data_IF_248409776402
#
_entry.id   IF_248409776402
#
_cell.length_a   1.000
_cell.length_b   1.000
_cell.length_c   1.000
_cell.angle_alpha   90.00
_cell.angle_beta   90.00
_cell.angle_gamma   90.00
#
_symmetry.space_group_name_H-M   'P 1'
#
loop_
_entity.id
_entity.type
_entity.pdbx_description
1 polymer ?
#
# COMPACT_ATOMS: atom_id res chain seq x y z
N UNK A 1 26.62 -30.37 -12.58
CA UNK A 1 25.31 -29.97 -12.78
C UNK A 1 25.00 -29.42 -11.52
N UNK A 2 25.17 -28.11 -10.85
CA UNK A 2 25.29 -27.35 -9.50
C UNK A 2 23.25 -27.55 -9.48
N UNK A 3 23.06 -28.30 -9.23
CA UNK A 3 20.89 -28.10 -8.90
C UNK A 3 21.58 -26.75 -7.71
N UNK A 4 20.41 -25.89 -7.86
CA UNK A 4 20.10 -24.38 -7.06
C UNK A 4 20.93 -24.67 -5.56
N UNK A 5 21.94 -23.42 -5.10
CA UNK A 5 22.28 -23.39 -4.43
C UNK A 5 21.23 -22.54 -3.64
N UNK A 6 20.20 -23.28 -2.72
CA UNK A 6 19.56 -22.89 -1.56
C UNK A 6 19.85 -21.60 -0.93
N UNK A 7 19.44 -20.27 -1.16
CA UNK A 7 21.01 -19.64 0.01
C UNK A 7 19.68 -18.56 0.53
N UNK A 8 18.15 -18.31 0.36
CA UNK A 8 17.26 -18.13 0.77
C UNK A 8 15.90 -18.56 0.23
N UNK A 9 15.00 -18.69 1.35
CA UNK A 9 13.32 -18.73 0.94
C UNK A 9 12.91 -17.83 0.11
N UNK A 10 13.52 -17.78 -1.44
CA UNK A 10 13.12 -16.53 -2.11
C UNK A 10 12.01 -17.30 -2.58
N UNK A 11 10.72 -17.02 -2.25
CA UNK A 11 9.53 -17.28 -3.53
C UNK A 11 9.49 -16.98 -5.14
N UNK A 12 10.00 -18.41 -5.82
CA UNK A 12 9.56 -17.69 -7.23
C UNK A 12 8.44 -17.64 -7.64
N UNK A 13 8.18 -17.04 -8.61
CA UNK A 13 7.00 -17.44 -9.19
C UNK A 13 6.93 -17.58 -10.75
N UNK A 14 6.27 -18.04 -11.69
CA UNK A 14 6.85 -18.00 -13.23
C UNK A 14 5.73 -16.68 -13.73
N UNK A 15 6.28 -16.32 -14.66
CA UNK A 15 5.85 -14.76 -14.92
C UNK A 15 5.75 -15.36 -16.54
N UNK A 16 4.42 -14.40 -17.32
CA UNK A 16 4.77 -14.51 -18.78
C UNK A 16 4.66 -13.12 -19.25
N UNK A 17 5.55 -12.56 -19.55
CA UNK A 17 5.82 -11.29 -20.33
C UNK A 17 5.22 -10.68 -21.71
N UNK A 18 3.89 -9.95 -21.34
CA UNK A 18 3.38 -9.67 -22.68
C UNK A 18 3.67 -8.36 -23.34
N UNK A 19 4.66 -7.84 -22.52
CA UNK A 19 5.31 -6.30 -22.88
C UNK A 19 6.19 -6.39 -22.89
N UNK A 20 7.12 -5.07 -23.52
CA UNK A 20 8.16 -4.77 -23.46
C UNK A 20 9.14 -5.71 -22.92
N UNK A 21 10.51 -6.10 -23.48
CA UNK A 21 11.56 -6.52 -22.45
C UNK A 21 11.74 -5.83 -21.10
N UNK A 22 11.83 -6.63 -19.86
CA UNK A 22 12.43 -6.90 -18.67
C UNK A 22 13.62 -6.47 -18.38
N UNK A 23 14.54 -5.70 -17.96
CA UNK A 23 15.88 -6.38 -17.33
C UNK A 23 15.77 -7.16 -15.86
N UNK A 24 16.83 -7.59 -15.82
CA UNK A 24 17.42 -8.05 -14.29
C UNK A 24 16.98 -7.35 -13.48
N UNK A 25 16.32 -6.96 -12.18
CA UNK A 25 16.32 -6.06 -11.00
C UNK A 25 14.69 -5.25 -11.84
N UNK A 26 14.16 -5.46 -12.63
CA UNK A 26 12.86 -4.65 -12.91
C UNK A 26 11.92 -5.07 -11.98
N UNK A 27 10.97 -4.56 -11.52
CA UNK A 27 9.95 -4.41 -10.69
C UNK A 27 8.35 -4.62 -10.96
N UNK A 28 8.10 -5.34 -11.26
CA UNK A 28 6.71 -6.13 -12.17
C UNK A 28 5.35 -5.80 -10.59
N UNK A 29 4.15 -5.45 -11.24
CA UNK A 29 3.09 -5.60 -10.30
C UNK A 29 2.40 -6.90 -10.98
N UNK A 30 2.41 -7.85 -10.28
CA UNK A 30 1.62 -9.16 -10.73
C UNK A 30 0.59 -8.81 -10.57
N UNK A 31 -0.65 -9.72 -11.23
CA UNK A 31 -2.27 -10.17 -11.35
C UNK A 31 -2.77 -10.11 -10.28
N UNK A 32 -2.45 -10.66 -9.31
CA UNK A 32 -2.84 -10.64 -7.87
C UNK A 32 -2.15 -9.69 -6.81
N UNK A 33 -1.50 -8.49 -7.36
CA UNK A 33 -1.53 -7.41 -6.46
C UNK A 33 -0.08 -7.43 -6.16
N UNK A 34 0.77 -8.65 -6.18
CA UNK A 34 1.86 -8.93 -5.48
C UNK A 34 3.14 -7.93 -6.50
N UNK A 35 4.14 -7.32 -5.49
CA UNK A 35 5.61 -7.04 -6.29
C UNK A 35 6.11 -8.09 -6.75
N UNK A 36 6.74 -8.17 -7.98
CA UNK A 36 7.88 -9.03 -8.31
C UNK A 36 8.88 -8.45 -8.65
N UNK A 37 10.11 -9.03 -8.38
CA UNK A 37 11.66 -8.65 -8.80
C UNK A 37 11.94 -9.56 -9.90
N UNK A 38 12.45 -8.83 -11.53
CA UNK A 38 13.23 -9.69 -12.27
C UNK A 38 14.13 -10.33 -11.79
N UNK A 39 14.39 -11.93 -11.30
CA UNK A 39 15.90 -12.63 -10.69
C UNK A 39 16.53 -12.69 -11.87
N UNK A 40 16.20 -13.04 -13.48
CA UNK A 40 16.92 -13.73 -14.04
C UNK A 40 18.12 -12.55 -14.90
N UNK A 41 19.61 -13.17 -14.54
CA UNK A 41 20.19 -12.37 -15.28
C UNK A 41 20.14 -11.70 -16.70
N UNK A 42 19.42 -12.58 -17.11
CA UNK A 42 19.13 -12.28 -19.09
C UNK A 42 17.74 -11.35 -18.69
N UNK A 43 17.38 -11.06 -17.96
CA UNK A 43 15.80 -10.19 -18.07
C UNK A 43 14.83 -11.49 -18.44
N UNK A 44 13.69 -10.83 -19.28
CA UNK A 44 12.56 -11.03 -19.17
C UNK A 44 12.25 -10.61 -20.89
N UNK A 45 12.04 -11.59 -21.63
CA UNK A 45 12.36 -10.85 -23.12
C UNK A 45 10.81 -11.06 -23.58
N UNK A 46 10.65 -9.94 -24.13
CA UNK A 46 9.12 -9.58 -24.87
C UNK A 46 8.20 -11.07 -24.90
N UNK A 47 7.16 -11.46 -24.63
CA UNK A 47 6.57 -12.84 -25.30
C UNK A 47 7.21 -13.80 -24.46
N UNK A 48 7.82 -13.95 -23.36
CA UNK A 48 8.59 -14.92 -23.15
C UNK A 48 8.12 -15.20 -21.61
N UNK A 49 8.65 -16.54 -21.06
CA UNK A 49 8.06 -17.28 -19.85
C UNK A 49 9.50 -16.66 -18.85
N UNK A 50 9.40 -16.01 -18.14
CA UNK A 50 10.37 -16.14 -17.10
C UNK A 50 9.94 -16.27 -15.36
N UNK A 51 10.93 -16.10 -14.63
CA UNK A 51 10.64 -15.80 -12.90
C UNK A 51 10.80 -14.28 -12.33
N UNK A 52 9.79 -14.00 -11.77
CA UNK A 52 9.52 -13.04 -10.95
C UNK A 52 10.46 -13.40 -9.07
N UNK A 53 10.81 -13.24 -8.41
CA UNK A 53 11.17 -13.19 -7.11
C UNK A 53 9.93 -12.45 -6.04
N UNK A 54 9.45 -13.15 -5.55
CA UNK A 54 8.05 -12.27 -4.85
C UNK A 54 8.18 -12.52 -3.56
N UNK A 55 9.24 -12.68 -2.22
CA UNK A 55 9.64 -12.93 -1.34
C UNK A 55 11.52 -12.71 -1.14
N UNK A 56 12.29 -12.18 -0.10
CA UNK A 56 13.22 -11.99 -0.04
C UNK A 56 13.72 -10.36 0.39
N UNK A 57 15.29 -10.32 0.43
CA UNK A 57 15.55 -8.92 1.04
C UNK A 57 16.15 -7.79 -0.69
N UNK A 58 15.68 -6.88 -0.86
CA UNK A 58 16.21 -6.21 -2.14
C UNK A 58 16.35 -4.92 -1.34
N UNK A 59 17.20 -4.47 -2.75
CA UNK A 59 17.21 -2.79 -2.65
C UNK A 59 16.68 -2.33 -3.51
N UNK A 60 15.79 -1.26 -3.34
CA UNK A 60 15.29 -0.64 -4.49
C UNK A 60 15.24 0.54 -4.33
N UNK A 61 15.46 1.36 -5.57
CA UNK A 61 15.46 3.08 -5.44
C UNK A 61 14.30 3.43 -5.13
N UNK A 62 14.17 5.04 -4.22
CA UNK A 62 13.61 5.24 -3.80
C UNK A 62 12.73 6.70 -3.58
N UNK A 63 12.44 7.86 -3.90
CA UNK A 63 11.96 8.84 -4.08
C UNK A 63 12.45 9.53 -2.86
N UNK A 64 13.00 10.78 -2.53
CA UNK A 64 13.31 11.51 -1.73
C UNK A 64 12.47 11.22 -0.35
N UNK A 65 13.11 11.41 0.73
CA UNK A 65 12.59 10.89 2.08
C UNK A 65 13.15 10.53 2.78
N UNK A 66 13.61 10.40 4.33
CA UNK A 66 13.75 9.42 5.39
C UNK A 66 13.00 8.05 5.65
N UNK A 67 12.95 7.13 5.58
CA UNK A 67 12.48 5.56 5.93
C UNK A 67 13.25 5.23 6.79
N UNK A 68 12.30 4.90 7.86
CA UNK A 68 12.74 4.08 9.14
C UNK A 68 12.57 2.81 8.87
N UNK A 69 13.35 1.72 10.14
CA UNK A 69 13.12 0.28 10.20
C UNK A 69 11.69 0.35 10.63
N UNK A 70 11.43 -0.99 9.69
CA UNK A 70 9.72 -1.56 10.07
C UNK A 70 8.36 -0.50 9.34
N UNK A 71 9.38 0.84 8.59
CA UNK A 71 7.99 1.16 7.25
C UNK A 71 7.87 0.98 6.37
N UNK A 72 6.27 0.78 6.36
CA UNK A 72 5.54 0.23 4.94
C UNK A 72 5.99 1.21 3.80
N UNK A 73 6.41 0.70 3.04
CA UNK A 73 7.08 0.98 1.01
C UNK A 73 6.36 0.48 0.24
N UNK A 74 5.74 1.48 -0.65
CA UNK A 74 4.90 1.30 -1.77
C UNK A 74 5.67 1.13 -2.91
N UNK A 75 5.05 0.45 -3.82
CA UNK A 75 5.97 0.89 -5.35
C UNK A 75 5.24 1.59 -6.08
N UNK A 76 5.98 2.90 -6.55
CA UNK A 76 5.13 3.56 -7.53
C UNK A 76 6.01 3.44 -8.81
N UNK A 77 5.16 3.31 -10.06
CA UNK A 77 5.74 2.58 -11.18
C UNK A 77 6.04 3.87 -12.39
N UNK A 78 5.80 5.15 -11.40
CA UNK A 78 6.25 6.00 -12.10
C UNK A 78 6.93 7.03 -11.39
N UNK A 79 7.15 6.71 -10.25
CA UNK A 79 8.49 7.53 -9.21
C UNK A 79 9.24 8.05 -10.18
N UNK A 80 10.14 9.09 -9.04
CA UNK A 80 11.32 9.87 -9.29
C UNK A 80 12.19 9.25 -8.81
N UNK A 81 13.58 8.47 -8.51
CA UNK A 81 14.40 7.77 -8.42
C UNK A 81 15.22 8.90 -7.64
N UNK A 82 15.99 9.03 -6.21
CA UNK A 82 16.83 9.92 -5.97
C UNK A 82 17.60 9.85 -6.82
N UNK A 83 18.71 8.81 -7.31
CA UNK A 83 19.32 8.12 -8.44
C UNK A 83 18.69 7.67 -9.62
N UNK A 84 19.25 8.37 -10.63
CA UNK A 84 18.21 7.72 -12.07
C UNK A 84 17.57 8.63 -12.56
N UNK A 85 16.63 7.84 -13.60
CA UNK A 85 15.87 9.05 -14.62
C UNK A 85 14.25 8.90 -13.61
N UNK A 86 13.90 10.18 -14.01
CA UNK A 86 12.18 10.53 -13.19
C UNK A 86 11.34 9.67 -14.31
N UNK A 87 10.74 9.64 -13.89
CA UNK A 87 9.47 8.36 -14.17
C UNK A 87 9.91 6.68 -13.87
N UNK A 88 11.02 6.56 -13.76
CA UNK A 88 11.09 5.23 -14.12
C UNK A 88 10.76 4.14 -12.98
N UNK A 89 9.88 4.83 -12.27
CA UNK A 89 9.64 4.24 -10.73
C UNK A 89 10.46 3.91 -9.15
N UNK A 90 9.88 4.32 -8.69
CA UNK A 90 10.71 4.16 -7.60
C UNK A 90 9.68 4.02 -6.21
N UNK A 91 10.40 3.11 -5.10
CA UNK A 91 9.73 3.29 -3.71
C UNK A 91 9.61 4.25 -2.81
N UNK A 92 8.17 4.37 -2.31
CA UNK A 92 8.17 5.95 -1.44
C UNK A 92 7.22 4.85 -0.42
N UNK A 93 7.41 6.16 0.98
CA UNK A 93 6.57 5.37 2.34
C UNK A 93 5.20 6.30 1.88
N UNK A 94 5.00 7.30 1.37
CA UNK A 94 3.82 7.63 0.99
C UNK A 94 2.51 6.90 0.39
N UNK A 95 1.74 7.22 1.24
CA UNK A 95 0.45 6.26 0.72
C UNK A 95 -0.09 7.07 -0.23
N UNK A 96 -0.41 6.24 -1.30
CA UNK A 96 -1.46 7.24 -2.45
C UNK A 96 -2.37 6.00 -3.16
N UNK A 97 -3.44 6.34 -3.82
CA UNK A 97 -4.29 5.56 -4.42
C UNK A 97 -3.56 4.72 -5.41
N UNK A 98 -3.81 3.62 -5.59
CA UNK A 98 -3.20 2.74 -6.91
C UNK A 98 -1.63 2.29 -6.77
N UNK A 99 -0.86 2.92 -5.51
CA UNK A 99 0.21 2.33 -5.68
C UNK A 99 -0.03 0.79 -4.85
N UNK A 100 0.86 -0.11 -4.91
CA UNK A 100 1.06 -1.51 -4.05
C UNK A 100 1.79 -1.68 -3.12
N UNK A 101 1.91 -2.05 -2.24
CA UNK A 101 2.51 -2.40 -1.29
C UNK A 101 4.29 -2.92 -1.45
N UNK A 102 4.95 -2.73 -1.53
CA UNK A 102 6.60 -3.49 -1.82
C UNK A 102 6.87 -3.62 -0.97
N UNK A 103 6.70 -3.74 0.44
CA UNK A 103 7.33 -4.10 1.82
C UNK A 103 7.18 -3.35 3.04
N UNK A 104 8.65 -4.55 3.76
CA UNK A 104 8.72 -3.15 5.01
C UNK A 104 9.89 -3.05 5.05
N UNK A 105 10.71 -2.04 5.33
CA UNK A 105 12.13 -1.28 5.56
C UNK A 105 12.86 -2.18 6.51
N UNK A 106 13.65 -3.07 6.06
CA UNK A 106 14.52 -3.95 7.10
C UNK A 106 15.68 -2.98 7.56
N UNK A 107 16.53 -1.76 7.03
CA UNK A 107 17.61 -1.10 7.03
C UNK A 107 16.65 0.75 6.89
N UNK A 108 17.21 1.53 7.83
CA UNK A 108 16.90 2.95 7.84
C UNK A 108 17.59 3.12 6.46
N UNK A 109 16.70 4.48 5.58
CA UNK A 109 17.07 4.79 4.62
C UNK A 109 16.93 6.29 4.90
N UNK A 110 18.20 7.30 4.71
CA UNK A 110 18.33 8.63 4.89
C UNK A 110 17.35 9.37 3.44
N UNK A 111 17.39 10.71 3.45
CA UNK A 111 16.22 10.96 2.17
C UNK A 111 17.03 11.31 1.12
N UNK A 112 18.27 11.61 1.67
CA UNK A 112 19.06 11.39 -0.17
C UNK A 112 19.87 10.19 -0.53
N UNK A 113 19.77 9.20 0.58
CA UNK A 113 19.84 7.99 -0.03
C UNK A 113 19.02 7.26 -1.42
N UNK A 114 20.05 6.48 -2.12
CA UNK A 114 19.57 5.99 -3.25
C UNK A 114 18.74 4.95 -3.34
N UNK A 115 19.10 4.30 -2.55
CA UNK A 115 18.27 2.92 -1.98
C UNK A 115 17.71 2.55 -0.54
N UNK A 116 16.59 1.78 -0.44
CA UNK A 116 16.08 1.45 0.64
C UNK A 116 16.23 -0.61 0.63
N UNK A 117 16.21 -0.93 1.40
CA UNK A 117 16.82 -2.50 1.96
C UNK A 117 15.09 -2.82 2.19
N UNK A 118 14.69 -3.60 1.51
CA UNK A 118 13.34 -3.82 2.04
C UNK A 118 12.97 -5.34 2.40
N UNK A 119 12.21 -6.00 3.10
CA UNK A 119 12.01 -6.87 2.87
C UNK A 119 10.61 -7.45 2.05
N UNK A 120 10.73 -7.77 0.96
CA UNK A 120 9.64 -7.87 -0.13
C UNK A 120 8.40 -8.54 0.33
N UNK A 121 7.36 -7.65 -0.14
CA UNK A 121 5.85 -8.36 0.08
C UNK A 121 5.88 -8.52 1.76
N UNK A 122 6.67 -7.82 2.54
CA UNK A 122 5.70 -8.90 3.76
C UNK A 122 5.23 -7.26 4.56
N UNK A 123 4.24 -7.44 5.04
CA UNK A 123 3.43 -6.41 5.36
C UNK A 123 3.07 -6.12 7.14
N UNK A 124 4.29 -6.96 7.89
CA UNK A 124 3.41 -7.12 9.20
C UNK A 124 5.24 -7.42 10.08
N UNK A 125 6.15 -7.65 9.49
CA UNK A 125 7.28 -9.02 10.52
C UNK A 125 8.00 -8.27 11.14
N UNK A 126 8.23 -6.90 11.56
CA UNK A 126 8.85 -6.08 12.45
C UNK A 126 8.06 -5.60 13.81
N UNK A 127 6.93 -5.48 13.73
CA UNK A 127 5.88 -5.09 14.65
C UNK A 127 5.31 -6.23 16.06
N UNK A 128 6.11 -7.23 15.64
CA UNK A 128 5.64 -8.61 16.66
C UNK A 128 4.20 -8.73 15.85
N UNK A 129 3.71 -10.09 16.57
CA UNK A 129 2.41 -10.77 15.82
C UNK A 129 1.53 -10.17 16.46
N UNK A 130 0.73 -9.61 15.48
CA UNK A 130 -0.96 -9.38 15.37
C UNK A 130 -0.73 -7.70 15.78
N UNK A 131 0.15 -6.79 15.53
CA UNK A 131 -0.18 -5.60 15.76
C UNK A 131 -0.65 -5.11 14.83
N UNK A 132 -1.77 -4.15 14.32
CA UNK A 132 -2.37 -3.25 13.57
C UNK A 132 -1.60 -2.53 13.21
N UNK A 133 -1.08 -1.90 11.96
CA UNK A 133 -0.27 -0.76 11.72
C UNK A 133 -0.85 0.61 12.32
N UNK A 134 0.10 1.38 12.53
CA UNK A 134 -0.98 3.04 13.16
C UNK A 134 -0.63 3.45 11.50
N UNK A 135 -1.15 4.70 11.29
CA UNK A 135 -0.71 5.42 9.98
C UNK A 135 -1.27 6.91 10.65
N UNK A 136 -0.85 7.83 10.68
CA UNK A 136 -1.19 8.95 10.35
C UNK A 136 -1.50 9.57 9.31
N UNK A 137 -2.46 10.23 9.18
CA UNK A 137 -2.99 10.39 7.99
C UNK A 137 -3.68 12.17 8.19
N UNK A 138 -3.08 12.79 6.94
CA UNK A 138 -3.84 14.34 7.33
C UNK A 138 -5.12 14.16 6.06
N UNK A 139 -6.43 13.92 6.03
CA UNK A 139 -7.54 14.55 5.86
C UNK A 139 -7.13 15.35 4.37
N UNK A 140 -7.83 15.07 2.85
CA UNK A 140 -7.79 15.48 1.62
C UNK A 140 -8.62 15.59 1.05
N UNK A 141 -8.95 16.19 -0.09
CA UNK A 141 -10.01 16.35 -1.00
C UNK A 141 -11.33 16.33 -0.40
N UNK A 142 -12.42 16.06 -0.94
CA UNK A 142 -13.80 16.14 -1.04
C UNK A 142 -14.57 15.43 -1.86
N UNK A 143 -13.50 14.54 -2.48
CA UNK A 143 -14.55 13.34 -3.54
C UNK A 143 -13.51 12.03 -3.11
N UNK A 144 -13.85 11.21 -3.41
CA UNK A 144 -13.46 10.05 -3.84
C UNK A 144 -12.22 9.97 -4.35
N UNK A 145 -11.68 10.42 -5.73
CA UNK A 145 -10.79 10.75 -5.93
C UNK A 145 -9.81 11.43 -5.62
N UNK A 146 -10.32 12.45 -4.29
CA UNK A 146 -8.74 13.06 -4.14
C UNK A 146 -8.45 13.06 -2.65
N UNK A 147 -9.60 12.11 -1.77
CA UNK A 147 -9.41 11.60 -0.40
C UNK A 147 -7.97 11.38 0.11
N UNK A 148 -7.36 11.75 1.02
CA UNK A 148 -6.82 11.03 1.88
C UNK A 148 -6.73 9.31 1.97
N UNK A 149 -6.01 8.46 1.31
CA UNK A 149 -5.98 7.02 1.75
C UNK A 149 -5.49 6.66 2.51
N UNK A 150 -6.72 5.51 3.27
CA UNK A 150 -6.35 4.70 4.65
C UNK A 150 -5.40 3.53 4.49
N UNK A 151 -5.47 2.83 5.83
CA UNK A 151 -4.77 1.24 5.67
C UNK A 151 -5.79 0.26 6.74
N UNK A 152 -5.22 -1.06 6.44
CA UNK A 152 -5.79 -1.40 7.31
C UNK A 152 -5.10 -1.46 8.43
N UNK A 153 -5.92 -1.32 9.70
CA UNK A 153 -5.43 -1.18 11.05
C UNK A 153 -6.19 0.06 11.51
N UNK A 154 -4.93 0.38 12.42
CA UNK A 154 -5.19 2.13 13.31
C UNK A 154 -5.00 2.93 11.98
N UNK A 155 -5.51 4.04 11.97
CA UNK A 155 -5.51 4.97 11.16
C UNK A 155 -5.75 6.62 12.10
N UNK A 156 -4.98 7.44 12.68
CA UNK A 156 -5.13 8.71 13.14
C UNK A 156 -5.25 10.02 11.76
N UNK A 157 -6.35 10.18 12.23
CA UNK A 157 -6.78 11.26 10.73
C UNK A 157 -6.78 12.94 11.64
N UNK A 158 -5.79 13.81 11.04
CA UNK A 158 -5.78 14.99 11.18
C UNK A 158 -6.46 15.59 10.02
N UNK A 159 -6.57 17.48 10.40
CA UNK A 159 -6.94 17.97 9.48
C UNK A 159 -8.33 17.79 8.83
N UNK A 160 -9.52 17.21 9.26
CA UNK A 160 -10.87 17.17 9.07
C UNK A 160 -11.70 18.31 8.99
N UNK A 161 -11.69 19.22 8.36
CA UNK A 161 -12.56 20.50 8.18
C UNK A 161 -14.19 20.26 7.88
N UNK A 162 -15.22 19.12 7.73
CA UNK A 162 -16.26 19.11 7.18
C UNK A 162 -16.27 18.85 5.55
N UNK A 163 -15.45 19.52 4.91
CA UNK A 163 -15.34 19.19 3.46
C UNK A 163 -14.12 18.02 3.07
N UNK A 164 -12.94 18.11 4.02
CA UNK A 164 -12.11 16.46 4.03
C UNK A 164 -12.61 15.57 4.17
N UNK A 165 -11.67 14.60 3.63
CA UNK A 165 -12.19 13.13 3.64
C UNK A 165 -10.88 12.03 3.84
N UNK A 166 -11.64 11.28 3.98
CA UNK A 166 -10.55 10.03 3.43
C UNK A 166 -11.03 8.84 2.93
N UNK A 167 -10.14 7.80 2.02
CA UNK A 167 -10.94 7.16 1.23
C UNK A 167 -10.41 5.60 2.05
N UNK A 168 -10.95 4.52 1.70
CA UNK A 168 -10.82 3.33 2.20
C UNK A 168 -10.21 2.80 1.35
N UNK A 169 -9.32 1.63 1.49
CA UNK A 169 -8.75 0.73 0.96
C UNK A 169 -9.24 -0.49 0.25
N UNK A 170 -9.39 -0.91 -0.90
CA UNK A 170 -10.44 -1.74 -1.27
C UNK A 170 -10.65 -3.08 -0.75
N UNK A 171 -11.82 -3.31 -0.38
CA UNK A 171 -12.27 -4.17 1.03
C UNK A 171 -11.98 -5.52 -0.26
N UNK A 172 -11.22 -6.34 1.23
CA UNK A 172 -10.69 -7.86 1.35
C UNK A 172 -11.86 -8.14 2.63
N UNK A 173 -12.99 -9.19 2.34
CA UNK A 173 -13.76 -9.85 3.43
C UNK A 173 -12.74 -10.12 4.60
N UNK A 174 -13.30 -9.72 5.83
CA UNK A 174 -12.35 -9.57 7.17
C UNK A 174 -11.90 -8.70 7.06
N UNK A 175 -11.24 -7.55 6.46
CA UNK A 175 -10.69 -6.46 6.57
C UNK A 175 -11.04 -5.60 7.67
N UNK A 176 -9.97 -5.52 8.48
CA UNK A 176 -10.26 -4.17 9.53
C UNK A 176 -9.82 -2.61 9.20
N UNK A 177 -10.34 -1.63 9.33
CA UNK A 177 -9.66 -0.11 9.01
C UNK A 177 -10.42 0.55 10.69
N UNK A 178 -9.56 0.77 11.46
CA UNK A 178 -10.00 1.79 12.64
C UNK A 178 -9.66 3.57 12.36
N UNK A 179 -10.70 3.79 12.13
CA UNK A 179 -10.46 5.70 12.56
C UNK A 179 -10.50 6.48 13.41
N UNK A 180 -9.35 7.24 14.00
CA UNK A 180 -9.72 8.32 15.29
C UNK A 180 -9.42 9.21 14.37
N UNK A 181 -10.93 10.06 14.57
CA UNK A 181 -10.59 11.46 14.33
C UNK A 181 -10.48 12.36 14.99
N UNK A 182 -8.72 12.88 14.96
CA UNK A 182 -8.43 14.18 15.82
C UNK A 182 -8.61 15.49 15.38
N UNK A 183 -9.55 16.27 14.94
CA UNK A 183 -10.01 17.09 14.18
C UNK A 183 -11.21 18.00 14.98
N UNK A 184 -10.97 19.13 14.53
CA UNK A 184 -12.25 20.11 15.14
C UNK A 184 -13.30 19.76 14.35
N UNK A 185 -13.37 19.20 12.96
CA UNK A 185 -14.43 19.39 12.22
C UNK A 185 -14.94 17.91 12.18
N UNK A 186 -15.85 17.63 11.30
CA UNK A 186 -16.53 16.36 10.60
C UNK A 186 -15.44 15.65 9.86
N UNK A 187 -15.54 14.78 9.73
CA UNK A 187 -14.53 13.87 8.63
C UNK A 187 -15.38 12.77 8.23
N UNK A 188 -15.36 12.94 6.73
CA UNK A 188 -15.77 12.42 5.62
C UNK A 188 -14.93 10.91 5.11
N UNK A 189 -15.63 9.87 5.47
CA UNK A 189 -14.89 8.51 4.85
C UNK A 189 -15.84 8.18 4.03
N UNK A 190 -14.96 7.88 2.47
CA UNK A 190 -15.41 7.42 1.94
C UNK A 190 -14.86 5.72 1.52
N UNK A 191 -15.77 4.61 0.52
CA UNK A 191 -15.45 3.62 0.56
C UNK A 191 -14.88 3.67 -1.10
N UNK A 192 -14.03 2.94 -1.31
CA UNK A 192 -13.90 3.02 -2.86
C UNK A 192 -15.24 2.70 -3.84
N UNK A 193 -15.20 3.54 -4.71
CA UNK A 193 -15.91 3.56 -5.88
C UNK A 193 -16.88 2.46 -6.03
N UNK A 194 -17.97 2.12 -6.20
CA UNK A 194 -18.82 1.34 -6.76
C UNK A 194 -19.51 0.07 -5.04
N UNK A 195 -18.36 0.56 -4.16
CA UNK A 195 -18.81 -0.19 -3.07
C UNK A 195 -19.71 0.71 -1.70
N UNK A 196 -20.14 0.23 -0.83
CA UNK A 196 -21.05 0.44 0.23
C UNK A 196 -20.54 0.68 1.80
N UNK A 197 -21.20 1.70 2.79
CA UNK A 197 -20.70 1.57 4.09
C UNK A 197 -22.17 1.43 4.68
N UNK A 198 -22.59 0.22 5.47
CA UNK A 198 -23.42 0.12 6.25
C UNK A 198 -24.81 -0.26 5.03
N UNK A 199 -25.65 0.77 5.27
CA UNK A 199 -27.07 0.92 4.18
C UNK A 199 -26.89 1.65 3.12
N UNK A 200 -25.74 2.41 3.29
CA UNK A 200 -25.65 4.03 2.52
C UNK A 200 -25.61 3.52 0.54
N UNK A 201 -26.08 4.43 -0.11
CA UNK A 201 -25.37 4.17 -1.29
C UNK A 201 -24.31 3.63 -1.90
N UNK A 202 -24.27 2.98 -3.12
CA UNK A 202 -22.65 2.80 -3.18
C UNK A 202 -22.10 4.27 -3.67
N UNK A 203 -20.86 4.48 -3.50
CA UNK A 203 -19.87 4.97 -3.61
C UNK A 203 -20.58 6.56 -2.40
N UNK A 204 -21.40 6.42 -1.53
CA UNK A 204 -21.55 7.47 -0.35
C UNK A 204 -20.76 7.24 0.50
N UNK A 205 -20.30 8.48 1.42
CA UNK A 205 -19.99 8.51 2.57
C UNK A 205 -20.09 8.62 4.02
N UNK A 206 -19.66 8.22 4.87
CA UNK A 206 -20.14 8.02 6.49
C UNK A 206 -19.50 9.80 6.89
N UNK A 207 -20.13 10.52 7.97
CA UNK A 207 -19.52 11.41 8.32
C UNK A 207 -19.44 11.14 9.52
N UNK A 208 -18.26 11.29 10.40
CA UNK A 208 -17.75 11.36 11.66
C UNK A 208 -17.31 12.25 12.24
N UNK A 209 -18.33 12.50 13.23
CA UNK A 209 -18.36 13.73 13.64
C UNK A 209 -17.00 14.20 14.72
N UNK A 210 -16.79 15.62 15.09
CA UNK A 210 -15.93 16.15 15.84
C UNK A 210 -15.44 15.44 17.01
N UNK A 211 -14.33 15.42 17.45
CA UNK A 211 -14.81 14.52 18.81
C UNK A 211 -14.99 13.27 19.07
N UNK A 212 -15.39 12.29 17.95
CA UNK A 212 -16.27 11.48 17.99
C UNK A 212 -15.17 10.41 18.89
N UNK A 213 -15.61 9.10 19.21
CA UNK A 213 -15.30 8.03 19.56
C UNK A 213 -14.41 6.89 18.15
N UNK A 214 -13.37 6.80 18.10
CA UNK A 214 -12.73 5.87 17.21
C UNK A 214 -13.75 4.60 17.01
N UNK A 215 -13.97 4.80 15.10
CA UNK A 215 -14.82 4.02 14.29
C UNK A 215 -13.93 2.51 13.89
N UNK A 216 -14.45 1.50 14.00
CA UNK A 216 -14.02 0.25 13.28
C UNK A 216 -15.10 -0.08 12.20
N UNK A 217 -14.43 -0.01 11.04
CA UNK A 217 -14.70 -0.38 9.70
C UNK A 217 -14.55 -1.52 9.44
N UNK A 218 -15.33 -2.92 9.13
CA UNK A 218 -15.07 -4.26 8.82
C UNK A 218 -16.22 -4.11 7.83
N UNK A 219 -15.06 -4.97 6.55
CA UNK A 219 -15.67 -5.16 5.26
C UNK A 219 -15.90 -7.04 5.66
N UNK A 220 -17.23 -7.04 4.90
CA UNK A 220 -18.03 -8.62 5.26
C UNK A 220 -17.64 -8.86 3.65
N UNK A 221 -17.46 -8.32 2.67
CA UNK A 221 -17.15 -8.92 1.31
C UNK A 221 -16.33 -7.50 0.48
N UNK A 222 -16.22 -7.81 -0.98
CA UNK A 222 -15.09 -6.84 -1.75
C UNK A 222 -15.93 -5.62 -1.76
N UNK A 223 -17.07 -5.38 -1.69
CA UNK A 223 -17.76 -4.08 -1.55
C UNK A 223 -18.69 -3.75 -0.32
N UNK A 224 -18.72 -4.38 0.26
CA UNK A 224 -19.29 -3.98 1.77
C UNK A 224 -19.05 -3.42 3.42
N UNK A 225 -18.46 -2.87 3.25
CA UNK A 225 -18.20 -1.99 4.85
C UNK A 225 -19.41 -2.24 5.64
N UNK A 226 -19.08 -2.57 7.36
CA UNK A 226 -20.00 -2.01 8.28
C UNK A 226 -18.95 -1.37 8.95
N UNK A 227 -20.19 -0.52 9.97
CA UNK A 227 -19.06 0.86 11.39
C UNK A 227 -19.50 -0.47 12.22
N UNK A 228 -18.57 -0.37 13.11
CA UNK A 228 -18.82 -0.81 14.92
C UNK A 228 -18.66 0.47 15.51
N UNK A 229 -19.13 0.96 16.48
CA UNK A 229 -20.62 0.49 16.52
C UNK A 229 -21.18 0.71 14.94
N UNK A 230 -22.55 0.47 14.70
CA UNK A 230 -23.30 0.53 13.95
C UNK A 230 -23.75 2.72 14.19
N UNK A 231 -23.10 3.26 12.60
CA UNK A 231 -23.36 4.49 12.96
C UNK A 231 -24.46 4.67 11.65
N UNK A 232 -25.39 5.49 12.03
CA UNK A 232 -26.67 6.05 11.65
C UNK A 232 -26.22 6.52 9.59
N UNK A 233 -26.52 5.67 9.23
CA UNK A 233 -26.64 5.85 7.35
C UNK A 233 -27.74 7.20 6.90
#
# INVERSE_FOLDING_TARGET
MTQAIFRKLDWLVDYYNSGSALPCGAVVITADGRIGVVNGLRGIAANEWGTLAVAGHFDFCKVTGALSVGDRVYWNPTGDPVVGTAGTGAATGTVANGLKLAGIVEYAAASGDATVRILLNEANSFRGPNRPPVLAVTAAGSTIADAAQLIEGLNIVTGADGTKGVILPVAVAGMTVEVKGVTAGVLKIYPVSGSTINALSASAAISLASGAVPVILRASSATQWYTIPLLPS
#
